data_IF_515537915683
#
_entry.id   IF_515537915683
#
_cell.length_a   1.000
_cell.length_b   1.000
_cell.length_c   1.000
_cell.angle_alpha   90.00
_cell.angle_beta   90.00
_cell.angle_gamma   90.00
#
_symmetry.space_group_name_H-M   'P 1'
#
loop_
_entity.id
_entity.type
_entity.pdbx_description
1 polymer ?
#
# COMPACT_ATOMS: atom_id res chain seq x y z
N UNK A 1 39.32 51.59 -20.40
CA UNK A 1 38.53 50.09 -20.84
C UNK A 1 37.57 49.43 -20.05
N UNK A 2 37.95 48.88 -19.07
CA UNK A 2 37.27 48.16 -18.34
C UNK A 2 35.94 48.44 -17.07
N UNK A 3 35.66 49.44 -17.09
CA UNK A 3 34.02 50.32 -17.31
C UNK A 3 32.96 50.16 -17.92
N UNK A 4 33.62 50.34 -19.38
CA UNK A 4 32.54 49.76 -20.43
C UNK A 4 32.52 48.71 -20.52
N UNK A 5 33.17 47.41 -20.55
CA UNK A 5 33.11 46.13 -20.42
C UNK A 5 32.31 45.89 -19.09
N UNK A 6 32.72 45.97 -17.91
CA UNK A 6 31.53 46.46 -16.90
C UNK A 6 29.49 46.69 -17.20
N UNK A 7 29.65 47.57 -17.84
CA UNK A 7 28.37 48.00 -18.17
C UNK A 7 27.22 47.49 -19.06
N UNK A 8 28.29 46.76 -20.18
CA UNK A 8 27.77 45.72 -21.53
C UNK A 8 27.47 44.59 -20.53
N UNK A 9 28.60 43.93 -19.54
CA UNK A 9 27.98 42.73 -19.17
C UNK A 9 26.75 42.71 -17.89
N UNK A 10 26.93 43.85 -17.31
CA UNK A 10 25.78 44.14 -16.63
C UNK A 10 24.35 44.67 -17.20
N UNK A 11 24.23 45.03 -18.30
CA UNK A 11 23.36 45.32 -19.66
C UNK A 11 22.97 43.63 -19.94
N UNK A 12 23.63 43.11 -20.57
CA UNK A 12 23.51 41.54 -20.87
C UNK A 12 22.79 40.66 -19.94
N UNK A 13 23.49 40.74 -18.19
CA UNK A 13 22.59 40.02 -17.30
C UNK A 13 21.33 40.28 -17.33
N UNK A 14 20.73 41.42 -17.08
CA UNK A 14 19.33 42.22 -16.99
C UNK A 14 18.63 41.86 -17.67
N UNK A 15 18.80 41.74 -19.12
CA UNK A 15 17.53 40.66 -20.26
C UNK A 15 17.52 39.41 -20.23
N UNK A 16 18.38 38.88 -19.52
CA UNK A 16 18.60 37.25 -19.30
C UNK A 16 17.98 36.63 -18.15
N UNK A 17 18.28 37.44 -17.04
CA UNK A 17 17.58 36.94 -15.78
C UNK A 17 16.25 37.16 -15.52
N UNK A 18 15.31 38.63 -16.14
CA UNK A 18 14.15 38.65 -16.38
C UNK A 18 13.15 37.43 -17.05
N UNK A 19 14.10 37.29 -18.38
CA UNK A 19 13.06 36.16 -18.97
C UNK A 19 13.06 34.84 -18.22
N UNK A 20 14.03 34.11 -17.57
CA UNK A 20 14.32 33.13 -16.95
C UNK A 20 12.71 33.19 -15.61
N UNK A 21 13.10 34.59 -14.63
CA UNK A 21 12.34 35.20 -13.89
C UNK A 21 10.60 34.75 -14.62
N UNK A 22 10.32 35.21 -15.80
CA UNK A 22 9.18 34.78 -16.22
C UNK A 22 8.29 33.89 -16.53
N UNK A 23 9.12 32.83 -16.91
CA UNK A 23 9.10 31.13 -17.21
C UNK A 23 8.94 30.43 -15.61
N UNK A 24 9.82 30.87 -15.22
CA UNK A 24 10.01 30.23 -13.34
C UNK A 24 8.41 30.83 -12.65
N UNK A 25 8.54 32.04 -12.94
CA UNK A 25 7.32 32.15 -12.27
C UNK A 25 5.23 31.99 -12.27
N UNK A 26 5.43 31.15 -13.82
CA UNK A 26 4.61 30.34 -14.92
C UNK A 26 4.60 29.63 -14.13
N UNK A 27 5.36 28.69 -14.07
CA UNK A 27 5.56 27.17 -13.55
C UNK A 27 5.47 27.43 -12.16
N UNK A 28 5.96 28.12 -11.41
CA UNK A 28 5.64 27.81 -10.28
C UNK A 28 4.58 28.70 -9.53
N UNK A 29 3.49 29.56 -10.15
CA UNK A 29 1.92 29.39 -10.06
C UNK A 29 1.47 28.21 -10.65
N UNK A 30 1.44 27.61 -11.62
CA UNK A 30 1.12 26.10 -12.21
C UNK A 30 1.23 25.41 -11.06
N UNK A 31 2.48 25.49 -10.21
CA UNK A 31 2.66 24.26 -9.17
C UNK A 31 2.08 24.31 -8.05
N UNK A 32 1.73 26.63 -7.85
CA UNK A 32 0.96 26.41 -6.26
C UNK A 32 -0.32 26.25 -6.77
N UNK A 33 -0.99 26.63 -7.74
CA UNK A 33 -2.40 25.90 -7.69
C UNK A 33 -2.60 24.49 -8.35
N UNK A 34 -1.72 24.10 -8.83
CA UNK A 34 -1.94 22.10 -8.50
C UNK A 34 -1.41 22.12 -7.10
N UNK A 35 -0.49 22.53 -6.33
CA UNK A 35 -0.71 22.24 -5.04
C UNK A 35 -1.48 22.34 -4.05
N UNK A 36 -1.86 23.38 -4.34
CA UNK A 36 -3.35 23.93 -3.71
C UNK A 36 -4.65 23.33 -3.91
N UNK A 37 -4.91 22.47 -5.11
CA UNK A 37 -5.86 21.78 -5.81
C UNK A 37 -5.50 20.11 -4.86
N UNK A 38 -4.28 19.78 -5.06
CA UNK A 38 -3.67 18.45 -4.23
C UNK A 38 -3.64 19.03 -2.38
N UNK A 39 -3.69 20.05 -1.98
CA UNK A 39 -3.84 20.42 -0.81
C UNK A 39 -5.18 20.28 -0.22
N UNK A 40 -5.72 21.00 -0.81
CA UNK A 40 -7.55 21.20 -1.13
C UNK A 40 -8.08 19.60 -1.20
N UNK A 41 -7.73 18.72 -1.88
CA UNK A 41 -8.30 17.14 -1.59
C UNK A 41 -7.47 16.65 -0.87
N UNK A 42 -6.19 16.69 -0.27
CA UNK A 42 -5.78 16.48 0.87
C UNK A 42 -6.29 16.77 2.89
N UNK A 43 -6.99 18.02 2.21
CA UNK A 43 -7.27 18.81 3.88
C UNK A 43 -9.37 17.77 3.56
N UNK A 44 -9.62 17.58 2.85
CA UNK A 44 -10.71 16.62 2.61
C UNK A 44 -11.04 15.39 2.45
N UNK A 45 -9.68 14.82 2.41
CA UNK A 45 -9.80 13.56 2.29
C UNK A 45 -8.91 13.12 3.60
N UNK A 46 -9.63 13.05 4.88
CA UNK A 46 -9.12 12.10 5.97
C UNK A 46 -7.72 11.64 6.16
N UNK A 47 -7.02 12.66 7.34
CA UNK A 47 -6.04 12.49 7.67
C UNK A 47 -5.67 11.50 8.86
N UNK A 48 -6.99 10.64 9.12
CA UNK A 48 -7.09 9.57 10.31
C UNK A 48 -6.84 8.07 8.92
N UNK A 49 -6.74 8.36 7.56
CA UNK A 49 -6.56 7.04 7.07
C UNK A 49 -5.92 6.70 6.28
N UNK A 50 -5.02 7.64 6.21
CA UNK A 50 -3.29 7.26 5.67
C UNK A 50 -2.22 6.53 6.17
N UNK A 51 -2.16 6.34 7.47
CA UNK A 51 -1.67 5.77 8.17
C UNK A 51 -1.58 4.25 8.74
N UNK A 52 -3.15 3.99 8.32
CA UNK A 52 -3.45 3.08 8.20
C UNK A 52 -3.06 2.05 7.00
N UNK A 53 -3.03 2.23 5.94
CA UNK A 53 -2.05 1.77 4.57
C UNK A 53 -1.21 1.66 4.45
N UNK A 54 -0.36 2.11 5.34
CA UNK A 54 0.94 2.06 5.43
C UNK A 54 1.64 0.68 6.36
N UNK A 55 1.34 -0.79 5.89
CA UNK A 55 1.96 -1.71 6.23
C UNK A 55 3.33 -2.22 6.09
N UNK A 56 4.13 -1.88 7.20
CA UNK A 56 5.57 -1.75 7.14
C UNK A 56 6.38 -0.61 6.80
N UNK A 57 5.18 0.47 6.60
CA UNK A 57 6.02 1.67 5.78
C UNK A 57 5.85 1.65 4.26
N UNK A 58 5.68 0.36 3.30
CA UNK A 58 5.14 0.61 2.25
C UNK A 58 3.99 0.74 1.72
N UNK A 59 3.88 1.36 0.64
CA UNK A 59 2.38 1.59 0.00
C UNK A 59 1.99 0.95 -1.63
N UNK A 60 0.91 1.02 -1.79
CA UNK A 60 0.37 -0.72 -2.75
C UNK A 60 1.10 -0.08 -3.90
N UNK A 61 1.40 1.47 -4.32
CA UNK A 61 1.86 2.22 -5.84
C UNK A 61 3.23 1.65 -5.41
N UNK A 62 4.35 1.51 -4.27
CA UNK A 62 5.48 1.60 -4.09
C UNK A 62 5.49 -0.15 -4.53
N UNK A 63 4.73 -1.13 -3.88
CA UNK A 63 4.53 -2.50 -4.17
C UNK A 63 4.57 -2.85 -5.23
N UNK A 64 3.66 -2.15 -6.00
CA UNK A 64 3.90 -2.12 -7.19
C UNK A 64 4.77 -1.80 -8.42
N UNK A 65 5.27 -0.48 -8.25
CA UNK A 65 6.78 -0.62 -8.79
C UNK A 65 7.85 -0.90 -8.64
N UNK A 66 8.37 -2.08 -7.16
CA UNK A 66 9.16 -2.61 -6.80
C UNK A 66 8.58 -3.76 -7.71
N UNK A 67 7.67 -4.40 -7.72
CA UNK A 67 7.34 -5.57 -8.93
C UNK A 67 7.59 -5.68 -10.45
N UNK A 68 7.39 -4.27 -10.76
CA UNK A 68 7.17 -3.93 -11.93
C UNK A 68 5.83 -4.58 -12.14
N UNK A 69 4.49 -4.33 -11.78
CA UNK A 69 3.36 -4.79 -12.17
C UNK A 69 2.25 -3.25 -12.11
N UNK A 70 1.52 -3.34 -13.26
CA UNK A 70 0.57 -2.33 -13.50
C UNK A 70 -0.49 -2.76 -13.01
N UNK A 71 -1.12 -4.08 -12.99
CA UNK A 71 -2.49 -4.13 -12.73
C UNK A 71 -2.37 -5.48 -11.67
N UNK A 72 -2.77 -5.49 -10.19
CA UNK A 72 -3.40 -6.51 -9.82
C UNK A 72 -3.66 -7.83 -9.76
N UNK A 73 -4.64 -7.83 -11.52
CA UNK A 73 -5.44 -9.07 -11.94
C UNK A 73 -4.70 -10.25 -12.50
N UNK A 74 -3.22 -9.78 -12.64
CA UNK A 74 -2.30 -10.54 -13.49
C UNK A 74 -1.31 -11.30 -11.97
N UNK A 75 -2.04 -12.47 -11.53
CA UNK A 75 -1.51 -12.96 -10.73
C UNK A 75 -0.11 -13.84 -11.17
N UNK A 76 0.37 -14.49 -12.26
CA UNK A 76 1.61 -14.83 -12.70
C UNK A 76 2.29 -13.70 -12.86
N UNK A 77 2.43 -13.02 -13.56
CA UNK A 77 3.07 -11.44 -13.69
C UNK A 77 3.78 -11.14 -12.09
N UNK A 78 2.87 -11.23 -11.18
CA UNK A 78 3.03 -10.41 -9.78
C UNK A 78 4.30 -11.88 -9.39
N UNK A 79 3.96 -13.70 -9.28
CA UNK A 79 4.83 -14.32 -9.21
C UNK A 79 5.73 -14.46 -9.59
N UNK A 80 6.03 -14.38 -10.99
CA UNK A 80 6.80 -14.52 -12.30
C UNK A 80 8.21 -13.42 -11.73
N UNK A 81 7.63 -12.14 -11.65
CA UNK A 81 8.56 -10.56 -11.34
C UNK A 81 9.61 -11.01 -9.99
N UNK A 82 8.39 -11.12 -8.64
CA UNK A 82 9.43 -11.10 -7.24
C UNK A 82 9.66 -12.89 -7.53
N UNK A 83 9.77 -13.94 -7.74
CA UNK A 83 10.65 -14.98 -7.76
C UNK A 83 11.96 -14.24 -8.53
N UNK A 84 11.83 -13.92 -9.59
CA UNK A 84 13.12 -13.11 -10.79
C UNK A 84 13.81 -12.20 -9.78
N UNK A 85 12.96 -10.86 -9.08
CA UNK A 85 13.75 -10.23 -8.45
C UNK A 85 14.49 -10.43 -7.25
N UNK A 86 13.51 -11.65 -6.57
CA UNK A 86 14.28 -12.13 -5.16
C UNK A 86 15.71 -12.58 -5.07
N UNK A 87 15.57 -13.48 -6.20
CA UNK A 87 16.29 -14.65 -6.69
C UNK A 87 17.90 -13.79 -7.30
N UNK A 88 17.99 -12.53 -7.63
CA UNK A 88 18.66 -11.66 -8.28
C UNK A 88 19.05 -11.16 -7.21
N UNK A 89 18.42 -10.77 -5.99
CA UNK A 89 19.31 -10.29 -4.89
C UNK A 89 19.48 -10.88 -3.51
N UNK A 90 19.58 -12.47 -4.01
CA UNK A 90 20.09 -12.92 -2.80
C UNK A 90 21.72 -12.99 -2.66
N UNK A 91 22.27 -12.90 -1.27
CA UNK A 91 23.31 -12.90 -1.01
C UNK A 91 24.59 -13.35 -1.99
N UNK A 92 24.38 -14.89 -2.00
CA UNK A 92 25.22 -15.44 -2.93
C UNK A 92 24.85 -14.84 -4.43
N UNK A 93 24.27 -14.10 -5.07
CA UNK A 93 24.35 -13.67 -6.02
C UNK A 93 24.92 -12.36 -5.89
N UNK A 94 25.51 -11.78 -5.10
CA UNK A 94 26.01 -10.41 -5.13
C UNK A 94 24.70 -9.44 -4.59
N UNK A 95 23.65 -9.82 -4.47
CA UNK A 95 22.77 -8.76 -4.21
C UNK A 95 22.55 -8.50 -2.46
N UNK A 96 21.77 -7.62 -2.50
CA UNK A 96 21.36 -6.76 -1.28
C UNK A 96 20.42 -7.33 -0.48
N UNK A 97 20.83 -7.71 0.74
CA UNK A 97 19.68 -8.03 1.63
C UNK A 97 18.46 -7.04 1.97
N UNK A 98 18.56 -6.10 2.37
CA UNK A 98 18.08 -4.68 1.96
C UNK A 98 16.88 -4.41 0.68
N UNK A 99 17.26 -4.57 -0.57
CA UNK A 99 16.72 -4.75 -1.78
C UNK A 99 15.72 -5.95 -1.58
N UNK A 100 16.11 -7.43 -1.02
CA UNK A 100 15.71 -8.53 -1.32
C UNK A 100 14.49 -8.77 -0.11
N UNK A 101 14.82 -7.74 0.75
CA UNK A 101 13.56 -7.07 1.89
C UNK A 101 12.36 -6.42 1.38
N UNK A 102 13.14 -5.43 0.49
CA UNK A 102 11.69 -4.82 -0.43
C UNK A 102 11.30 -5.18 -1.09
N UNK A 103 11.49 -6.55 -1.61
CA UNK A 103 11.05 -7.25 -2.83
C UNK A 103 9.70 -7.88 -2.07
N UNK A 104 10.27 -8.46 -0.54
CA UNK A 104 9.47 -9.31 -0.02
C UNK A 104 8.17 -8.55 0.48
N UNK A 105 8.57 -7.03 0.85
CA UNK A 105 7.81 -6.60 1.48
C UNK A 105 6.56 -6.10 0.43
N UNK A 106 6.74 -5.90 -0.69
CA UNK A 106 6.48 -5.67 -1.84
C UNK A 106 5.42 -6.79 -1.99
N UNK A 107 5.63 -7.54 -2.12
CA UNK A 107 4.77 -9.15 -2.26
C UNK A 107 3.97 -9.50 -1.41
N UNK A 108 4.34 -8.98 -0.03
CA UNK A 108 3.13 -9.33 1.36
C UNK A 108 2.11 -8.31 1.42
N UNK A 109 2.43 -6.88 0.57
CA UNK A 109 1.79 -5.48 0.50
C UNK A 109 0.62 -6.14 -0.62
N UNK A 110 1.02 -6.34 -1.90
CA UNK A 110 0.11 -6.76 -3.13
C UNK A 110 -0.84 -8.24 -2.37
N UNK A 111 -0.42 -8.47 -1.66
CA UNK A 111 -1.06 -10.25 -1.23
C UNK A 111 -2.49 -10.13 -0.35
N UNK A 112 -1.86 -8.33 0.39
CA UNK A 112 -2.72 -8.20 1.67
C UNK A 112 -4.05 -7.53 0.86
N UNK A 113 -3.69 -6.78 -0.17
CA UNK A 113 -4.72 -5.85 -0.70
C UNK A 113 -5.30 -6.81 -1.53
N UNK A 114 -4.95 -7.83 -2.60
CA UNK A 114 -5.88 -8.90 -3.02
C UNK A 114 -6.54 -9.47 -2.03
N UNK A 115 -6.13 -10.16 -0.93
CA UNK A 115 -7.39 -10.76 0.26
C UNK A 115 -8.31 -9.37 0.20
N UNK A 116 -7.95 -8.47 1.12
CA UNK A 116 -8.98 -7.10 0.80
C UNK A 116 -9.97 -7.38 0.14
N UNK A 117 -9.93 -7.71 -1.69
CA UNK A 117 -10.26 -7.53 -2.77
C UNK A 117 -11.31 -8.27 -2.65
N UNK A 118 -10.73 -9.74 -2.35
CA UNK A 118 -11.68 -10.59 -2.55
C UNK A 118 -12.73 -10.99 -0.68
N UNK A 119 -12.44 -10.09 -0.01
CA UNK A 119 -13.41 -10.06 1.60
C UNK A 119 -14.39 -8.73 1.02
N UNK A 120 -14.19 -7.64 0.23
CA UNK A 120 -14.78 -6.36 0.04
C UNK A 120 -16.29 -6.91 -0.91
N UNK A 121 -15.99 -7.81 -2.26
CA UNK A 121 -16.91 -7.87 -2.54
C UNK A 121 -17.50 -9.79 -2.72
N UNK A 122 -18.14 -9.77 -1.94
CA UNK A 122 -18.73 -11.34 -1.58
C UNK A 122 -19.85 -11.95 -2.88
N UNK A 123 -18.88 -12.06 -3.36
CA UNK A 123 -19.62 -13.21 -4.42
C UNK A 123 -20.10 -14.38 -4.49
N UNK A 124 -19.65 -15.16 -3.19
CA UNK A 124 -19.66 -16.45 -2.72
C UNK A 124 -19.37 -16.72 -1.79
N UNK A 125 -20.19 -16.99 -0.35
CA UNK A 125 -19.44 -17.73 0.90
C UNK A 125 -18.51 -17.20 1.74
N UNK A 126 -18.67 -16.92 2.81
CA UNK A 126 -17.46 -16.00 3.68
C UNK A 126 -17.36 -17.61 4.63
N UNK A 127 -15.98 -17.57 4.42
CA UNK A 127 -15.62 -18.78 5.64
C UNK A 127 -16.10 -19.10 6.91
N UNK A 128 -17.30 -19.87 6.63
CA UNK A 128 -17.70 -20.50 7.89
C UNK A 128 -16.76 -21.30 8.61
N UNK A 129 -15.83 -21.11 9.02
CA UNK A 129 -14.71 -21.74 9.78
C UNK A 129 -14.23 -21.07 11.13
N UNK A 130 -14.32 -19.66 10.93
CA UNK A 130 -14.05 -18.52 12.14
C UNK A 130 -15.34 -18.94 13.10
N UNK A 131 -16.66 -19.11 13.20
CA UNK A 131 -17.63 -19.08 14.06
C UNK A 131 -17.72 -20.59 14.52
N UNK A 132 -17.01 -21.91 14.22
CA UNK A 132 -17.48 -23.09 14.93
C UNK A 132 -16.79 -23.31 16.04
N UNK A 133 -15.84 -22.72 16.32
CA UNK A 133 -14.69 -22.91 17.93
C UNK A 133 -15.54 -22.26 18.74
N UNK A 134 -16.84 -21.72 18.91
CA UNK A 134 -16.81 -20.94 20.13
C UNK A 134 -18.67 -21.52 21.22
N UNK A 135 -19.12 -22.61 20.39
CA UNK A 135 -20.03 -23.13 20.88
C UNK A 135 -19.88 -24.71 21.26
N UNK A 136 -18.81 -25.71 21.67
CA UNK A 136 -19.12 -27.05 21.34
C UNK A 136 -18.59 -27.46 22.89
N UNK A 137 -18.79 -26.69 23.86
CA UNK A 137 -18.17 -27.32 25.40
C UNK A 137 -19.49 -26.64 26.39
N UNK A 138 -20.78 -26.50 26.27
CA UNK A 138 -21.39 -26.16 27.43
C UNK A 138 -22.56 -27.40 27.53
N UNK A 139 -23.26 -28.26 26.65
CA UNK A 139 -24.08 -29.17 26.49
C UNK A 139 -24.18 -30.20 26.30
N UNK A 140 -23.35 -30.96 27.38
CA UNK A 140 -23.59 -32.40 27.64
C UNK A 140 -23.71 -33.12 29.02
N UNK A 141 -24.31 -32.28 29.98
CA UNK A 141 -24.56 -32.89 31.20
C UNK A 141 -25.88 -32.88 31.54
N UNK A 142 -26.98 -32.72 30.79
CA UNK A 142 -28.15 -33.09 31.08
C UNK A 142 -29.06 -34.07 30.18
N UNK A 143 -29.26 -34.86 30.49
CA UNK A 143 -30.49 -35.71 29.58
C UNK A 143 -30.09 -36.87 29.03
N UNK A 144 -29.66 -38.37 29.92
CA UNK A 144 -29.98 -39.50 29.81
C UNK A 144 -30.27 -39.61 31.32
N UNK A 145 -31.16 -40.37 32.07
CA UNK A 145 -32.44 -41.40 31.23
C UNK A 145 -33.53 -41.32 31.91
N UNK A 146 -34.90 -41.53 32.13
CA UNK A 146 -35.71 -41.95 32.46
C UNK A 146 -36.57 -42.85 32.24
N UNK A 147 -37.53 -44.18 32.14
CA UNK A 147 -37.59 -44.55 33.46
C UNK A 147 -37.52 -45.88 33.47
N UNK A 148 -37.78 -46.55 34.93
CA UNK A 148 -38.05 -48.00 34.69
C UNK A 148 -38.91 -48.66 36.07
N UNK A 149 -39.92 -49.30 36.43
CA UNK A 149 -41.13 -49.57 37.20
C UNK A 149 -41.30 -49.42 38.35
N UNK A 150 -41.96 -49.78 39.01
CA UNK A 150 -42.05 -49.30 40.35
C UNK A 150 -41.82 -51.09 41.22
N UNK A 151 -41.26 -50.90 42.46
CA UNK A 151 -41.97 -52.10 43.66
C UNK A 151 -41.99 -51.45 44.84
N UNK A 152 -43.53 -51.42 45.46
CA UNK A 152 -43.59 -51.25 46.04
C UNK A 152 -43.52 -51.90 47.84
N UNK A 153 -43.75 -51.59 48.63
CA UNK A 153 -43.84 -51.29 50.14
C UNK A 153 -43.87 -49.95 50.81
N UNK A 154 -45.57 -49.84 51.11
CA UNK A 154 -46.63 -50.61 51.87
C UNK A 154 -48.17 -50.37 51.16
#
# INVERSE_FOLDING_TARGET
MARYLAKIIGLGAQAMGRALVKTVRQEIEAFNEAARLHQALNNNSNDAAVDDNKVNGMTLTEARQILNVKDLDDQKAIDTNYQHLFRANEKPSGGSFYLQSKVYRAKERIDQELVKLQTVFPGGIPPSSAAASIGAEAEAHFKATKPGPESRTD
#
